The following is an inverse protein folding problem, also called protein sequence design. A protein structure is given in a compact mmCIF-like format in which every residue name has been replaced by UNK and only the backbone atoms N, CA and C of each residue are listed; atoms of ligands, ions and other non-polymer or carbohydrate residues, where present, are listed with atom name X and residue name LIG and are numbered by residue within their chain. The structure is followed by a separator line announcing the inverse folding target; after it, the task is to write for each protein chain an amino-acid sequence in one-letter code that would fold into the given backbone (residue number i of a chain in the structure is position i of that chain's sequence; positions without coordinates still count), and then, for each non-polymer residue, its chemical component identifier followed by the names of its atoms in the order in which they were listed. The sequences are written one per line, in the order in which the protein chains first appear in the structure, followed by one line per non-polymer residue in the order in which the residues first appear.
data_IF_533040496670
#
_entry.id   IF_533040496670
#
_cell.length_a   1.000
_cell.length_b   1.000
_cell.length_c   1.000
_cell.angle_alpha   90.00
_cell.angle_beta   90.00
_cell.angle_gamma   90.00
#
_symmetry.space_group_name_H-M   'P 1'
#
loop_
_entity.id
_entity.type
_entity.pdbx_description
1 polymer ?
#
# COMPACT_ATOMS: atom_id res chain seq x y z
N UNK A 1 -15.22 27.57 -5.22
CA UNK A 1 -14.44 26.14 -4.97
C UNK A 1 -13.14 26.18 -5.38
N UNK A 2 -12.54 25.77 -4.28
CA UNK A 2 -10.76 25.85 -4.41
C UNK A 2 -10.05 24.84 -5.01
N UNK A 3 -9.48 25.27 -6.09
CA UNK A 3 -8.56 24.85 -6.86
C UNK A 3 -7.41 24.90 -6.01
N UNK A 4 -7.07 24.09 -5.37
CA UNK A 4 -5.99 23.41 -4.62
C UNK A 4 -4.99 23.94 -5.54
N UNK A 5 -3.59 24.41 -5.51
CA UNK A 5 -2.95 24.42 -6.28
C UNK A 5 -2.19 23.30 -6.03
N UNK A 6 -1.46 22.71 -7.43
CA UNK A 6 -0.49 21.53 -7.64
C UNK A 6 0.49 22.09 -6.43
N UNK A 7 1.08 23.25 -6.14
CA UNK A 7 1.45 23.59 -5.10
C UNK A 7 1.77 23.55 -3.60
N UNK A 8 0.79 23.27 -3.17
CA UNK A 8 -0.03 23.23 -2.09
C UNK A 8 0.17 21.84 -1.26
N UNK A 9 -0.30 20.95 -2.95
CA UNK A 9 -0.17 19.37 -2.28
C UNK A 9 1.64 18.87 -2.27
N UNK A 10 2.52 19.38 -2.40
CA UNK A 10 4.10 19.26 -2.97
C UNK A 10 4.46 19.78 -1.20
N UNK A 11 3.46 20.73 -0.90
CA UNK A 11 3.86 20.88 0.91
C UNK A 11 3.88 20.08 1.87
N UNK A 12 3.11 18.86 1.35
CA UNK A 12 2.58 18.32 2.55
C UNK A 12 3.06 17.00 2.83
N UNK A 13 4.17 16.73 1.92
CA UNK A 13 5.59 15.32 1.77
C UNK A 13 6.41 15.78 1.43
N UNK A 14 7.46 16.13 1.66
CA UNK A 14 8.88 16.52 1.90
C UNK A 14 9.89 16.34 0.65
N UNK A 15 9.27 16.20 -0.41
CA UNK A 15 9.68 16.15 -1.61
C UNK A 15 10.22 17.67 -2.16
N UNK A 16 11.52 17.55 -2.52
CA UNK A 16 11.58 18.71 -3.60
C UNK A 16 11.07 18.57 -5.09
N UNK A 17 10.33 19.59 -5.46
CA UNK A 17 10.19 20.10 -6.93
C UNK A 17 11.27 19.15 -7.78
N UNK A 18 12.17 19.03 -7.60
CA UNK A 18 13.55 18.16 -8.39
C UNK A 18 13.08 16.93 -8.41
N UNK A 19 13.31 16.41 -7.05
CA UNK A 19 12.54 14.97 -6.48
C UNK A 19 11.57 14.41 -7.26
N UNK A 20 10.60 15.21 -6.96
CA UNK A 20 8.97 15.01 -7.94
C UNK A 20 8.96 15.06 -9.49
N UNK A 21 10.10 15.55 -10.05
CA UNK A 21 10.21 15.50 -11.20
C UNK A 21 11.32 14.00 -11.87
N UNK A 22 11.78 13.68 -10.84
CA UNK A 22 12.84 12.22 -11.05
C UNK A 22 12.01 11.04 -10.87
N UNK A 23 10.96 11.38 -9.85
CA UNK A 23 10.00 10.12 -9.54
C UNK A 23 8.89 9.96 -11.01
N UNK A 24 8.56 11.05 -11.47
CA UNK A 24 8.05 11.29 -12.26
C UNK A 24 8.42 10.89 -13.81
N UNK A 25 9.94 10.88 -14.12
CA UNK A 25 10.35 10.49 -14.96
C UNK A 25 10.66 9.17 -15.18
N UNK A 26 10.99 8.58 -13.68
CA UNK A 26 10.66 6.85 -13.58
C UNK A 26 9.93 6.24 -14.00
N UNK A 27 8.41 7.15 -13.35
CA UNK A 27 7.02 6.22 -13.71
C UNK A 27 6.75 6.07 -15.14
N UNK A 28 7.64 6.86 -15.91
CA UNK A 28 7.40 7.23 -17.76
C UNK A 28 8.04 5.88 -18.09
N UNK A 29 9.52 5.50 -17.41
CA UNK A 29 9.99 4.78 -17.75
C UNK A 29 9.70 3.36 -17.26
N UNK A 30 9.29 3.25 -16.26
CA UNK A 30 8.60 2.22 -15.70
C UNK A 30 6.87 1.64 -16.30
N UNK A 31 6.47 2.12 -17.00
CA UNK A 31 4.93 2.49 -17.96
C UNK A 31 5.87 1.91 -18.73
N UNK A 32 6.81 2.38 -19.35
CA UNK A 32 7.47 1.61 -21.03
C UNK A 32 8.68 0.32 -20.58
N UNK A 33 8.62 -0.30 -19.68
CA UNK A 33 8.97 -1.53 -19.12
C UNK A 33 8.22 -2.43 -19.06
N UNK A 34 6.56 -2.01 -18.62
CA UNK A 34 5.37 -2.65 -18.51
C UNK A 34 4.99 -3.19 -19.90
N UNK A 35 4.57 -1.93 -20.95
CA UNK A 35 4.43 -2.54 -22.55
C UNK A 35 5.53 -2.99 -22.81
N UNK A 36 7.09 -3.67 -23.08
CA UNK A 36 7.60 -4.29 -22.96
C UNK A 36 7.95 -5.96 -22.55
N UNK A 37 7.41 -5.73 -20.89
CA UNK A 37 7.29 -6.84 -20.05
C UNK A 37 6.15 -7.09 -19.45
N UNK A 38 4.76 -7.01 -19.99
CA UNK A 38 3.73 -7.15 -18.64
C UNK A 38 3.90 -7.97 -17.49
N UNK A 39 4.36 -9.19 -17.42
CA UNK A 39 4.41 -10.57 -16.95
C UNK A 39 5.46 -9.97 -15.51
N UNK A 40 5.94 -8.86 -15.75
CA UNK A 40 7.22 -8.51 -14.58
C UNK A 40 6.82 -7.91 -12.90
N UNK A 41 6.23 -8.83 -12.24
CA UNK A 41 5.87 -8.39 -11.06
C UNK A 41 6.28 -6.70 -10.75
N UNK A 42 7.72 -6.94 -10.49
CA UNK A 42 8.64 -6.09 -9.95
C UNK A 42 8.36 -4.55 -10.41
N UNK A 43 8.25 -4.12 -11.81
CA UNK A 43 7.37 -3.39 -12.80
C UNK A 43 5.96 -3.00 -11.88
N UNK A 44 5.07 -3.83 -11.62
CA UNK A 44 3.77 -3.31 -10.68
C UNK A 44 3.82 -2.86 -10.14
N UNK A 45 4.40 -3.44 -8.42
CA UNK A 45 4.83 -2.82 -7.82
C UNK A 45 4.93 -1.72 -7.91
N UNK A 46 6.45 -1.37 -8.43
CA UNK A 46 7.28 -0.42 -8.24
C UNK A 46 6.46 0.80 -9.05
N UNK A 47 5.72 0.79 -9.79
CA UNK A 47 4.54 1.73 -10.42
C UNK A 47 3.53 1.88 -9.10
N UNK A 48 2.76 0.60 -8.23
CA UNK A 48 2.10 1.28 -7.19
C UNK A 48 2.57 2.22 -6.58
N UNK A 49 4.04 1.97 -6.01
CA UNK A 49 4.39 3.19 -5.29
C UNK A 49 4.75 4.22 -6.18
N UNK A 50 4.79 4.25 -7.02
CA UNK A 50 5.01 5.82 -8.27
C UNK A 50 3.72 6.03 -7.63
N UNK A 51 2.74 5.76 -8.19
CA UNK A 51 1.22 6.21 -7.78
C UNK A 51 0.48 6.64 -6.60
N UNK A 52 1.07 6.08 -5.58
CA UNK A 52 0.56 6.14 -4.05
C UNK A 52 1.55 7.51 -3.61
N UNK A 53 2.82 7.54 -3.62
CA UNK A 53 3.66 8.21 -3.11
C UNK A 53 3.74 10.02 -3.65
N UNK A 54 3.73 9.77 -5.32
CA UNK A 54 3.92 10.91 -6.13
C UNK A 54 2.74 11.23 -6.20
N UNK A 55 1.65 10.56 -6.53
CA UNK A 55 0.33 11.52 -7.23
C UNK A 55 -0.86 10.96 -6.24
N UNK A 56 -0.66 10.51 -4.97
CA UNK A 56 -1.34 10.50 -3.89
C UNK A 56 -2.89 9.63 -4.52
N UNK A 57 -2.38 8.54 -5.44
CA UNK A 57 -3.81 7.87 -6.08
C UNK A 57 -3.46 6.34 -5.63
N UNK A 58 -4.32 6.04 -4.16
CA UNK A 58 -4.69 5.18 -3.57
C UNK A 58 -5.08 3.83 -4.44
N UNK A 59 -6.20 4.56 -5.86
CA UNK A 59 -6.69 3.75 -5.97
C UNK A 59 -6.09 3.25 -7.15
N UNK A 60 -4.93 3.52 -7.63
CA UNK A 60 -5.03 3.36 -9.22
C UNK A 60 -3.13 2.15 -8.38
N UNK A 61 -2.60 2.37 -7.31
CA UNK A 61 -1.73 2.33 -6.44
C UNK A 61 -2.48 0.30 -5.91
N UNK A 62 -3.34 0.70 -5.82
CA UNK A 62 -4.10 -1.04 -5.60
C UNK A 62 -4.22 -1.95 -6.52
N UNK A 63 -4.55 -1.50 -7.79
CA UNK A 63 -4.46 -2.31 -8.90
C UNK A 63 -3.16 -2.89 -9.28
N UNK A 64 -1.97 -1.96 -9.11
CA UNK A 64 -0.89 -2.30 -9.44
C UNK A 64 -0.65 -3.21 -8.65
N UNK A 65 -0.55 -3.28 -6.97
CA UNK A 65 -0.24 -4.15 -5.81
C UNK A 65 -1.05 -5.51 -6.37
N UNK A 66 -2.35 -5.65 -6.87
CA UNK A 66 -3.11 -6.71 -7.10
C UNK A 66 -2.68 -7.13 -8.33
N UNK A 67 -2.13 -6.25 -9.32
CA UNK A 67 -1.69 -6.79 -10.70
C UNK A 67 -0.22 -7.67 -9.89
N UNK A 68 0.25 -7.16 -8.97
CA UNK A 68 1.92 -7.78 -9.06
C UNK A 68 1.71 -9.15 -8.19
N UNK A 69 1.05 -9.37 -7.08
CA UNK A 69 0.22 -10.48 -6.60
C UNK A 69 -0.04 -11.42 -7.29
N UNK A 70 -1.07 -11.04 -8.54
CA UNK A 70 -1.58 -12.14 -9.52
C UNK A 70 -0.06 -13.15 -10.44
N UNK A 71 0.67 -12.15 -10.50
CA UNK A 71 2.32 -12.41 -11.10
C UNK A 71 2.59 -13.08 -10.16
N UNK A 72 3.24 -12.71 -8.57
CA UNK A 72 3.74 -13.24 -7.58
C UNK A 72 2.95 -13.24 -6.56
N UNK A 73 2.54 -14.16 -6.27
CA UNK A 73 1.38 -14.75 -4.78
C UNK A 73 1.92 -14.47 -3.54
N UNK A 74 3.42 -14.76 -3.49
CA UNK A 74 4.46 -14.88 -2.27
C UNK A 74 5.59 -13.76 -2.12
N UNK A 75 5.08 -12.77 -2.65
CA UNK A 75 5.81 -11.43 -2.32
C UNK A 75 5.07 -10.85 -1.06
N UNK A 76 5.65 -11.22 -0.46
CA UNK A 76 5.51 -10.61 1.40
C UNK A 76 6.01 -9.00 1.66
N UNK A 77 6.51 -8.51 0.96
CA UNK A 77 6.76 -7.37 0.92
C UNK A 77 5.88 -6.47 0.27
N UNK A 78 5.40 -7.27 -1.12
CA UNK A 78 4.00 -6.49 -1.10
C UNK A 78 2.60 -6.74 -0.54
N UNK A 79 2.69 -7.82 0.03
CA UNK A 79 1.75 -8.66 0.70
C UNK A 79 1.70 -7.22 2.08
N UNK A 80 2.73 -7.14 2.52
CA UNK A 80 2.81 -6.20 3.56
C UNK A 80 2.16 -4.66 3.00
N UNK A 81 2.98 -4.12 2.19
CA UNK A 81 2.84 -2.76 1.93
C UNK A 81 0.61 -2.95 1.37
N UNK A 82 0.59 -3.79 0.66
CA UNK A 82 -1.34 -4.32 0.61
C UNK A 82 -2.17 -4.07 1.73
N UNK A 83 -1.87 -4.66 2.60
CA UNK A 83 -2.00 -5.18 4.05
C UNK A 83 -2.16 -3.72 4.69
N UNK A 84 -0.92 -2.63 5.01
CA UNK A 84 -1.20 -1.67 5.64
C UNK A 84 -2.05 -1.07 4.66
N UNK A 85 -2.10 -0.85 3.53
CA UNK A 85 -3.01 0.38 3.16
C UNK A 85 -4.74 -0.10 3.45
N UNK A 86 -4.46 -1.55 3.49
CA UNK A 86 -5.82 -1.95 4.03
C UNK A 86 -6.65 -1.90 5.63
N UNK A 87 -5.14 -1.52 6.28
CA UNK A 87 -5.78 -1.04 7.87
C UNK A 87 -5.88 0.18 7.79
N UNK A 88 -5.17 0.72 7.08
CA UNK A 88 -5.48 2.34 6.99
C UNK A 88 -6.97 3.09 6.60
N UNK A 89 -7.47 2.50 5.86
CA UNK A 89 -8.38 2.28 5.47
C UNK A 89 -9.96 1.53 5.85
N UNK A 90 -9.40 0.97 7.24
CA UNK A 90 -10.76 0.42 7.88
C UNK A 90 -11.13 -0.99 7.29
N UNK A 91 -10.51 -1.66 6.27
CA UNK A 91 -10.74 -2.83 5.34
C UNK A 91 -9.63 -4.06 6.59
N UNK A 92 -9.77 -4.43 7.68
CA UNK A 92 -9.63 -5.41 8.69
C UNK A 92 -9.74 -6.51 7.87
N UNK A 93 -10.70 -6.92 7.24
CA UNK A 93 -10.80 -8.65 7.08
C UNK A 93 -9.79 -8.71 5.39
N UNK A 94 -9.81 -7.35 4.61
CA UNK A 94 -8.66 -7.68 3.66
C UNK A 94 -7.30 -7.60 4.22
N UNK A 95 -6.85 -6.83 5.41
CA UNK A 95 -5.75 -6.76 6.14
C UNK A 95 -5.29 -8.70 6.79
N UNK A 96 -6.59 -9.01 7.39
CA UNK A 96 -6.70 -10.28 7.54
C UNK A 96 -6.25 -11.47 6.87
N UNK A 97 -6.20 -11.31 5.63
CA UNK A 97 -6.68 -12.03 4.22
C UNK A 97 -4.82 -11.96 4.05
N UNK A 98 -4.24 -10.98 3.92
CA UNK A 98 -3.10 -10.59 3.54
C UNK A 98 -1.94 -11.15 4.60
N UNK A 99 -2.30 -11.03 5.94
CA UNK A 99 -1.66 -11.94 7.59
C UNK A 99 -2.05 -13.07 6.87
N UNK A 100 -2.95 -14.00 7.21
CA UNK A 100 -2.62 -15.45 6.72
C UNK A 100 -2.08 -16.07 5.46
N UNK A 101 -1.96 -15.08 4.64
CA UNK A 101 -1.41 -15.31 3.78
C UNK A 101 0.33 -15.37 4.11
N UNK A 102 0.98 -14.10 4.72
CA UNK A 102 2.33 -14.14 5.19
C UNK A 102 2.03 -14.91 6.41
N UNK A 103 1.65 -15.57 7.34
CA UNK A 103 1.81 -16.55 8.43
C UNK A 103 1.99 -17.62 7.12
N UNK A 104 1.23 -18.36 6.49
CA UNK A 104 1.41 -19.36 5.66
C UNK A 104 2.61 -19.34 5.35
N UNK A 105 3.40 -18.33 4.38
CA UNK A 105 5.24 -18.27 4.01
C UNK A 105 6.15 -18.29 4.90
N UNK A 106 5.70 -18.23 6.33
CA UNK A 106 6.59 -18.34 7.62
C UNK A 106 7.25 -16.51 7.47
N UNK A 107 6.88 -15.56 6.87
CA UNK A 107 7.33 -14.90 6.32
C UNK A 107 7.84 -14.09 8.05
N UNK A 108 8.61 -13.36 8.26
CA UNK A 108 9.44 -12.77 9.42
C UNK A 108 8.49 -11.18 9.92
N UNK A 109 8.04 -11.18 8.81
CA UNK A 109 6.91 -10.03 8.73
C UNK A 109 5.53 -10.10 9.77
N UNK A 110 5.06 -11.24 8.91
CA UNK A 110 3.99 -11.80 10.00
C UNK A 110 3.74 -11.37 11.46
N UNK A 111 4.22 -11.53 12.30
CA UNK A 111 4.33 -11.45 13.74
C UNK A 111 4.28 -9.75 13.99
N UNK A 112 5.46 -8.75 13.56
CA UNK A 112 4.97 -7.70 13.11
C UNK A 112 3.49 -6.81 12.78
N UNK A 113 3.11 -7.32 12.03
CA UNK A 113 1.88 -6.99 10.81
C UNK A 113 0.53 -7.69 11.67
N UNK A 114 0.35 -9.01 12.52
CA UNK A 114 -0.30 -9.28 13.76
C UNK A 114 -0.61 -8.27 14.92
N UNK A 115 0.28 -8.08 15.38
CA UNK A 115 0.56 -6.90 16.23
C UNK A 115 -0.32 -5.63 15.66
N UNK A 116 0.30 -5.14 14.55
CA UNK A 116 -0.51 -3.90 13.86
C UNK A 116 -1.63 -4.25 13.70
N UNK A 117 -2.50 -5.37 13.10
CA UNK A 117 -3.72 -5.68 13.02
C UNK A 117 -4.77 -5.57 14.45
N UNK A 118 -4.24 -6.51 15.23
CA UNK A 118 -4.58 -6.47 16.21
C UNK A 118 -5.01 -4.90 17.04
N UNK A 119 -3.62 -4.52 17.01
CA UNK A 119 -4.09 -2.58 17.74
C UNK A 119 -5.12 -1.97 16.90
N UNK A 120 -5.57 -2.43 15.54
CA UNK A 120 -6.22 -1.72 14.34
C UNK A 120 -7.36 -1.92 14.71
N UNK A 121 -8.12 -3.19 15.07
CA UNK A 121 -9.37 -4.04 15.27
C UNK A 121 -9.64 -3.31 16.62
N UNK A 122 -8.72 -3.17 17.59
CA UNK A 122 -8.77 -2.68 19.08
C UNK A 122 -9.71 -1.50 18.89
N UNK A 123 -8.70 -0.65 18.25
CA UNK A 123 -8.88 1.08 18.01
C UNK A 123 -10.26 0.99 17.29
N UNK A 124 -10.63 0.44 16.52
CA UNK A 124 -11.98 0.83 15.64
C UNK A 124 -13.31 0.09 16.51
N UNK A 125 -12.80 -0.84 17.43
CA UNK A 125 -13.92 -1.24 18.21
C UNK A 125 -14.38 -0.07 19.19
N UNK A 126 -15.50 0.68 19.23
CA UNK A 126 -16.17 1.12 19.96
C UNK A 126 -15.93 0.68 21.92
N UNK A 127 -15.79 1.81 22.82
CA UNK A 127 -14.60 1.57 23.78
C UNK A 127 -16.22 0.79 24.63
N UNK A 128 -16.84 0.58 24.88
CA UNK A 128 -18.44 -0.41 25.22
C UNK A 128 -18.44 -1.90 25.71
N UNK A 129 -17.21 -2.15 24.47
CA UNK A 129 -16.62 -3.38 24.10
C UNK A 129 -16.11 -4.32 25.02
N UNK A 130 -15.05 -3.32 25.79
CA UNK A 130 -13.76 -3.12 26.40
C UNK A 130 -14.21 -3.68 28.38
N UNK A 131 -15.34 -3.79 28.74
CA UNK A 131 -15.50 -3.66 29.91
C UNK A 131 -17.09 -4.56 30.52
N UNK A 132 -16.69 -5.82 29.92
CA UNK A 132 -17.51 -6.76 31.38
C UNK A 132 -17.19 -7.60 32.08
N UNK A 133 -16.09 -7.13 33.23
CA UNK A 133 -15.70 -8.31 33.61
C UNK A 133 -16.91 -8.74 34.68
N UNK A 134 -17.30 -10.47 34.57
CA UNK A 134 -18.24 -10.96 35.38
C UNK A 134 -17.85 -10.91 36.65
#
# INVERSE_FOLDING_TARGET
MDRWSQQELNESIGYTDDELSDYRVAREHLLRSLELNPFNPTVHWLLANAYGEIDNDTSTLMQFYNSSLELDPDDDDVLVARMGLHMKAGRLNEAERDLIHLERLGSYHAEPMAKHLRKAKVNGEPDDARDKPS
#
